data_IF_363628385679
#
_entry.id   IF_363628385679
#
_cell.length_a   1.000
_cell.length_b   1.000
_cell.length_c   1.000
_cell.angle_alpha   90.00
_cell.angle_beta   90.00
_cell.angle_gamma   90.00
#
_symmetry.space_group_name_H-M   'P 1'
#
loop_
_entity.id
_entity.type
_entity.pdbx_description
1 polymer ?
#
# COMPACT_ATOMS: atom_id res chain seq x y z
N UNK A 1 -41.38 4.98 2.67
CA UNK A 1 -40.79 5.97 3.46
C UNK A 1 -41.25 6.64 3.96
N UNK A 2 -41.75 6.79 5.37
CA UNK A 2 -42.34 7.91 5.71
C UNK A 2 -41.94 9.41 6.22
N UNK A 3 -42.63 10.32 6.32
CA UNK A 3 -41.37 11.77 6.63
C UNK A 3 -41.08 11.83 7.98
N UNK A 4 -41.63 11.46 8.69
CA UNK A 4 -41.44 10.72 9.83
C UNK A 4 -40.24 9.63 10.69
N UNK A 5 -40.43 8.80 9.65
CA UNK A 5 -38.96 7.72 9.41
C UNK A 5 -37.71 8.95 8.73
N UNK A 6 -38.02 9.02 7.60
CA UNK A 6 -36.83 9.83 7.31
C UNK A 6 -36.28 11.41 8.39
N UNK A 7 -36.72 11.83 9.47
CA UNK A 7 -36.89 12.90 10.20
C UNK A 7 -35.71 12.46 11.08
N UNK A 8 -36.38 10.83 11.59
CA UNK A 8 -35.99 9.96 12.89
C UNK A 8 -34.38 9.49 11.95
N UNK A 9 -34.22 8.75 10.60
CA UNK A 9 -32.95 8.64 10.47
C UNK A 9 -31.94 9.94 10.43
N UNK A 10 -32.10 11.25 9.93
CA UNK A 10 -31.62 12.14 10.04
C UNK A 10 -31.07 12.90 10.63
N UNK A 11 -31.67 12.31 12.22
CA UNK A 11 -31.18 12.96 13.54
C UNK A 11 -30.03 11.83 13.94
N UNK A 12 -30.63 10.57 13.42
CA UNK A 12 -29.67 9.46 14.33
C UNK A 12 -27.84 9.70 13.44
N UNK A 13 -28.40 10.39 12.15
CA UNK A 13 -27.39 10.19 11.47
C UNK A 13 -26.34 11.78 12.20
N UNK A 14 -26.98 12.55 12.30
CA UNK A 14 -26.69 13.45 13.19
C UNK A 14 -25.52 13.77 14.13
N UNK A 15 -26.25 12.40 15.47
CA UNK A 15 -26.17 11.74 16.03
C UNK A 15 -24.73 10.93 16.13
N UNK A 16 -24.82 10.35 15.02
CA UNK A 16 -23.48 9.34 14.87
C UNK A 16 -22.59 9.94 14.64
N UNK A 17 -22.55 10.94 13.61
CA UNK A 17 -21.30 11.89 12.93
C UNK A 17 -20.71 12.87 14.29
N UNK A 18 -21.54 13.57 14.91
CA UNK A 18 -21.09 13.96 15.84
C UNK A 18 -20.56 13.32 17.17
N UNK A 19 -20.76 12.19 17.35
CA UNK A 19 -19.66 11.30 18.18
C UNK A 19 -19.04 11.22 17.85
N UNK A 20 -18.81 10.86 16.35
CA UNK A 20 -17.79 10.41 15.75
C UNK A 20 -16.46 11.67 15.71
N UNK A 21 -16.89 12.75 15.53
CA UNK A 21 -16.10 14.32 15.70
C UNK A 21 -15.34 14.19 17.08
N UNK A 22 -16.35 14.27 18.16
CA UNK A 22 -15.75 14.07 19.50
C UNK A 22 -15.06 13.21 19.93
N UNK A 23 -14.94 11.79 19.42
CA UNK A 23 -13.92 11.24 19.58
C UNK A 23 -12.77 11.67 18.80
N UNK A 24 -12.92 11.94 17.92
CA UNK A 24 -11.65 12.03 16.75
C UNK A 24 -11.24 13.98 17.72
N UNK A 25 -11.86 14.26 18.20
CA UNK A 25 -11.40 16.00 18.73
C UNK A 25 -10.14 15.25 19.98
N UNK A 26 -10.89 13.88 21.13
CA UNK A 26 -10.25 13.66 22.09
C UNK A 26 -9.50 13.11 21.51
N UNK A 27 -8.90 12.08 20.73
CA UNK A 27 -8.13 11.60 19.98
C UNK A 27 -6.75 12.86 19.78
N UNK A 28 -6.95 14.02 19.56
CA UNK A 28 -5.85 15.25 19.40
C UNK A 28 -6.19 15.52 18.12
N UNK A 29 -6.83 14.79 17.42
CA UNK A 29 -7.17 15.46 15.65
C UNK A 29 -7.76 16.57 15.77
N UNK A 30 -7.19 17.61 15.23
CA UNK A 30 -7.78 19.30 15.28
C UNK A 30 -8.27 20.21 14.00
N UNK A 31 -7.71 19.02 12.89
CA UNK A 31 -7.32 19.22 11.33
C UNK A 31 -8.08 18.31 10.88
N UNK A 32 -8.89 18.41 10.03
CA UNK A 32 -9.34 16.98 8.46
C UNK A 32 -8.40 17.47 7.55
N UNK A 33 -6.89 16.72 8.14
CA UNK A 33 -6.41 16.99 7.22
C UNK A 33 -7.29 16.72 5.32
N UNK A 34 -7.35 16.89 4.21
CA UNK A 34 -7.64 16.83 3.27
C UNK A 34 -6.32 16.10 2.71
N UNK A 35 -5.63 14.93 2.52
CA UNK A 35 -4.94 14.18 1.96
C UNK A 35 -5.06 14.63 0.19
N UNK A 36 -5.10 15.69 -0.23
CA UNK A 36 -4.80 16.27 -1.26
C UNK A 36 -3.26 15.90 -1.75
N UNK A 37 -3.27 14.75 -2.79
CA UNK A 37 -2.01 14.72 -2.85
C UNK A 37 -0.92 15.43 -3.26
N UNK A 38 -0.09 16.36 -2.48
CA UNK A 38 0.89 17.58 -2.76
C UNK A 38 2.18 16.74 -3.95
N UNK A 39 1.19 16.83 -5.22
CA UNK A 39 2.17 16.22 -6.61
C UNK A 39 3.63 16.59 -7.04
N UNK A 40 4.29 17.61 -6.02
CA UNK A 40 5.11 18.29 -6.01
C UNK A 40 6.49 17.34 -5.58
N UNK A 41 6.15 16.12 -5.25
CA UNK A 41 7.44 15.07 -5.39
C UNK A 41 8.50 15.08 -6.43
N UNK A 42 9.95 15.35 -6.26
CA UNK A 42 11.02 15.78 -7.04
C UNK A 42 11.25 14.02 -8.08
N UNK A 43 10.43 13.12 -7.10
CA UNK A 43 10.40 11.80 -8.08
C UNK A 43 8.99 11.51 -8.76
N UNK A 44 8.33 12.53 -8.83
CA UNK A 44 6.77 12.89 -10.15
C UNK A 44 7.19 11.74 -11.04
N UNK A 45 8.30 11.61 -11.99
CA UNK A 45 8.76 11.63 -13.26
C UNK A 45 9.21 10.40 -13.23
N UNK A 46 9.91 9.60 -11.88
CA UNK A 46 10.78 8.73 -12.06
C UNK A 46 10.46 7.84 -13.28
N UNK A 47 10.86 7.00 -13.63
CA UNK A 47 10.61 5.77 -14.88
C UNK A 47 11.46 4.78 -13.95
N UNK A 48 10.17 4.03 -13.14
CA UNK A 48 9.73 2.38 -12.56
C UNK A 48 10.91 1.28 -13.83
N UNK A 49 10.81 1.67 -14.76
CA UNK A 49 11.13 0.81 -16.12
C UNK A 49 13.09 0.98 -16.05
N UNK A 50 13.30 2.13 -16.01
CA UNK A 50 14.94 2.62 -16.11
C UNK A 50 15.57 2.43 -14.67
N UNK A 51 14.99 1.97 -13.37
CA UNK A 51 15.26 1.60 -12.14
C UNK A 51 15.28 0.22 -12.02
N UNK A 52 14.47 -0.49 -12.78
CA UNK A 52 14.54 -1.66 -12.68
C UNK A 52 15.40 -2.21 -13.44
N UNK A 53 15.70 -1.98 -14.92
CA UNK A 53 16.88 -2.23 -15.21
C UNK A 53 18.51 -2.27 -14.79
N UNK A 54 18.50 -0.97 -13.96
CA UNK A 54 19.57 -0.93 -13.20
C UNK A 54 19.57 -1.39 -12.19
N UNK A 55 18.68 -1.89 -11.00
CA UNK A 55 18.77 -3.38 -10.12
C UNK A 55 19.20 -4.15 -10.75
N UNK A 56 18.55 -4.91 -12.35
CA UNK A 56 18.97 -5.75 -12.47
C UNK A 56 20.64 -6.13 -12.79
N UNK A 57 20.70 -5.19 -12.91
CA UNK A 57 22.43 -5.13 -13.04
C UNK A 57 23.46 -4.33 -12.36
N UNK A 58 22.64 -4.12 -10.87
CA UNK A 58 23.37 -3.56 -9.53
C UNK A 58 24.52 -5.12 -9.47
N UNK A 59 25.61 -4.21 -9.09
CA UNK A 59 26.69 -5.34 -8.63
C UNK A 59 27.04 -4.94 -7.32
N UNK A 60 26.20 -3.89 -6.36
CA UNK A 60 27.11 -2.93 -5.21
C UNK A 60 27.33 -3.78 -4.38
N UNK A 61 26.55 -4.50 -3.98
CA UNK A 61 26.92 -5.68 -2.70
C UNK A 61 26.93 -6.86 -2.85
N UNK A 62 27.85 -7.98 -2.08
CA UNK A 62 27.70 -9.24 -2.39
C UNK A 62 26.15 -10.17 -2.40
N UNK A 63 25.40 -9.75 -2.31
CA UNK A 63 23.83 -10.25 -2.37
C UNK A 63 23.61 -10.91 -4.38
N UNK A 64 24.37 -9.43 -4.93
CA UNK A 64 24.63 -9.50 -6.10
C UNK A 64 24.89 -11.20 -6.93
N UNK A 65 25.96 -12.16 -6.17
CA UNK A 65 26.67 -13.28 -6.38
C UNK A 65 26.22 -14.09 -6.04
N UNK A 66 25.05 -14.34 -5.17
CA UNK A 66 24.27 -15.22 -4.70
C UNK A 66 22.55 -15.47 -5.32
N UNK A 67 22.06 -14.18 -5.99
CA UNK A 67 20.52 -13.67 -6.16
C UNK A 67 20.14 -14.76 -7.65
N UNK A 68 19.64 -15.56 -7.86
CA UNK A 68 19.20 -15.97 -9.70
C UNK A 68 18.61 -14.80 -9.85
N UNK A 69 17.53 -14.17 -9.67
CA UNK A 69 16.72 -12.70 -10.36
C UNK A 69 16.87 -11.72 -9.26
N UNK A 70 16.52 -10.92 -9.75
CA UNK A 70 16.49 -9.40 -8.99
C UNK A 70 14.94 -9.47 -8.25
N UNK A 71 14.32 -8.91 -7.03
CA UNK A 71 12.81 -8.86 -7.02
C UNK A 71 12.92 -7.53 -6.44
N UNK A 72 11.87 -6.75 -7.93
CA UNK A 72 12.19 -5.29 -7.76
C UNK A 72 11.09 -4.85 -7.07
N UNK A 73 9.85 -5.16 -7.67
CA UNK A 73 8.89 -4.53 -7.19
C UNK A 73 7.52 -5.35 -8.07
N UNK A 74 5.96 -4.89 -7.71
CA UNK A 74 4.99 -5.40 -8.99
C UNK A 74 3.75 -4.20 -8.40
N UNK A 75 2.83 -4.27 -8.25
CA UNK A 75 1.68 -3.64 -8.63
C UNK A 75 1.33 -2.36 -9.50
N UNK A 76 0.69 -1.42 -8.71
CA UNK A 76 0.13 -0.06 -9.32
C UNK A 76 1.09 1.25 -8.68
N UNK A 77 2.52 1.25 -10.15
CA UNK A 77 3.01 2.16 -9.83
C UNK A 77 2.58 3.62 -9.30
N UNK A 78 1.64 3.71 -9.31
CA UNK A 78 0.63 5.25 -8.75
C UNK A 78 -0.26 4.32 -7.45
N UNK A 79 -0.03 3.57 -6.94
CA UNK A 79 -0.81 2.83 -5.72
C UNK A 79 -0.78 4.03 -4.51
N UNK A 80 -1.75 4.05 -3.71
CA UNK A 80 -1.62 5.48 -2.70
C UNK A 80 -1.26 4.24 -1.06
N UNK A 81 -1.09 3.13 -1.64
CA UNK A 81 -0.58 2.47 -0.36
C UNK A 81 0.83 1.51 -1.25
N UNK A 82 2.08 1.56 -0.64
CA UNK A 82 3.25 0.86 -1.01
C UNK A 82 3.73 0.13 0.94
N UNK A 83 3.68 -1.45 0.29
CA UNK A 83 4.24 -2.54 1.27
C UNK A 83 5.89 -2.73 1.30
N UNK A 84 6.35 -2.58 1.83
CA UNK A 84 8.05 -2.87 2.10
C UNK A 84 8.06 -4.12 2.77
N UNK A 85 9.02 -5.07 2.11
CA UNK A 85 9.26 -5.86 3.28
C UNK A 85 11.05 -6.26 3.27
N UNK A 86 11.54 -6.57 4.20
CA UNK A 86 12.84 -7.11 4.55
C UNK A 86 13.65 -7.54 3.08
N UNK A 87 13.72 -8.28 2.77
CA UNK A 87 14.05 -9.14 1.88
C UNK A 87 13.69 -10.24 0.82
N UNK A 88 13.86 -10.42 -0.67
CA UNK A 88 13.30 -11.44 -1.19
C UNK A 88 13.75 -12.93 -0.55
N UNK A 89 12.72 -13.71 -0.52
CA UNK A 89 13.03 -15.37 -0.12
C UNK A 89 13.35 -16.22 -1.52
N UNK A 90 13.43 -17.31 -1.40
CA UNK A 90 14.03 -18.44 -1.56
C UNK A 90 12.99 -18.48 -3.09
N UNK A 91 11.59 -18.40 -2.94
CA UNK A 91 10.42 -18.95 -3.78
C UNK A 91 10.58 -17.35 -4.70
N UNK A 92 10.70 -16.02 -3.86
CA UNK A 92 10.81 -14.67 -4.62
C UNK A 92 12.08 -14.83 -5.61
N UNK A 93 12.96 -15.39 -4.89
CA UNK A 93 14.30 -14.86 -5.91
C UNK A 93 14.07 -15.99 -7.33
N UNK A 94 13.36 -17.06 -7.18
CA UNK A 94 13.72 -17.98 -8.24
C UNK A 94 12.35 -17.14 -8.86
N UNK A 95 11.15 -16.97 -8.44
CA UNK A 95 10.33 -16.33 -9.91
C UNK A 95 10.20 -15.09 -9.69
N UNK A 96 11.55 -14.28 -9.19
CA UNK A 96 11.56 -12.69 -9.66
C UNK A 96 10.11 -11.23 -8.89
N UNK A 97 9.07 -11.77 -8.34
CA UNK A 97 8.16 -11.38 -7.51
C UNK A 97 8.03 -11.67 -6.38
N UNK A 98 7.64 -10.58 -5.63
CA UNK A 98 8.31 -10.24 -4.22
C UNK A 98 6.73 -10.79 -3.68
N UNK A 99 6.97 -11.49 -2.47
CA UNK A 99 5.70 -11.98 -1.25
C UNK A 99 5.03 -13.03 -2.34
N UNK A 100 5.62 -13.90 -3.12
CA UNK A 100 4.80 -15.20 -3.56
C UNK A 100 5.27 -16.44 -2.99
N UNK A 101 5.76 -16.70 -1.96
CA UNK A 101 5.77 -17.86 -0.76
C UNK A 101 4.67 -17.76 0.34
N UNK A 102 5.12 -18.51 0.93
CA UNK A 102 3.65 -18.70 2.49
C UNK A 102 3.51 -17.60 2.70
N UNK A 103 4.25 -16.51 3.45
CA UNK A 103 4.42 -15.09 3.75
C UNK A 103 3.41 -14.09 2.95
N UNK A 104 3.59 -14.43 1.51
CA UNK A 104 3.27 -13.61 0.65
C UNK A 104 1.76 -13.91 0.66
N UNK A 105 1.59 -15.40 0.00
CA UNK A 105 -0.13 -15.76 0.36
C UNK A 105 -0.76 -15.51 1.48
N UNK A 106 -0.54 -15.31 2.65
CA UNK A 106 -0.75 -14.55 3.99
C UNK A 106 -0.97 -12.85 3.75
N UNK A 107 -0.39 -12.67 2.93
CA UNK A 107 -0.05 -10.94 2.28
C UNK A 107 -1.18 -10.60 1.90
N UNK A 108 -1.44 -11.51 0.70
CA UNK A 108 -2.23 -11.26 -0.13
C UNK A 108 -3.95 -11.35 0.43
N UNK A 109 -4.06 -12.65 1.49
CA UNK A 109 -5.23 -12.34 2.06
C UNK A 109 -5.68 -11.27 2.81
N UNK A 110 -4.76 -10.36 3.99
CA UNK A 110 -5.06 -9.61 4.40
C UNK A 110 -4.98 -8.62 3.47
N UNK A 111 -4.81 -7.89 2.11
CA UNK A 111 -5.05 -7.17 1.18
C UNK A 111 -6.51 -7.14 0.64
N UNK A 112 -6.44 -8.58 0.40
CA UNK A 112 -7.83 -8.80 -0.39
C UNK A 112 -9.03 -9.51 0.36
N UNK A 113 -8.92 -9.75 2.06
CA UNK A 113 -10.35 -10.33 2.36
C UNK A 113 -10.18 -8.96 3.70
N UNK A 114 -8.95 -8.64 4.36
CA UNK A 114 -8.89 -7.62 5.29
C UNK A 114 -9.39 -6.15 4.79
N UNK A 115 -8.47 -5.67 3.58
CA UNK A 115 -8.39 -4.70 3.24
C UNK A 115 -9.41 -4.21 2.41
N UNK A 116 -9.71 -5.14 1.78
CA UNK A 116 -10.46 -5.19 0.20
C UNK A 116 -10.31 -4.06 -0.37
N UNK A 117 -8.69 -4.79 -1.05
CA UNK A 117 -8.46 -4.28 -1.68
C UNK A 117 -7.77 -5.18 -2.45
N UNK A 118 -6.95 -5.05 -4.29
CA UNK A 118 -6.96 -5.88 -4.88
C UNK A 118 -5.26 -5.99 -4.79
N UNK A 119 -4.86 -7.23 -5.08
CA UNK A 119 -3.36 -6.85 -4.67
C UNK A 119 -2.52 -6.05 -5.96
N UNK A 120 -3.15 -5.95 -6.81
CA UNK A 120 -2.76 -5.09 -8.25
C UNK A 120 -3.01 -3.68 -7.91
N UNK A 121 -3.66 -3.41 -7.02
CA UNK A 121 -4.45 -1.86 -6.93
C UNK A 121 -3.09 -1.55 -5.31
N UNK A 122 -2.41 -2.24 -5.19
CA UNK A 122 -1.08 -2.11 -3.93
C UNK A 122 0.18 -1.78 -4.87
N UNK A 123 1.68 -1.41 -4.18
CA UNK A 123 2.37 -1.63 -4.91
C UNK A 123 3.30 -2.48 -3.49
N UNK A 124 4.25 -3.20 -4.06
CA UNK A 124 4.30 -4.34 -2.91
C UNK A 124 6.02 -4.46 -3.77
N UNK A 125 6.99 -4.24 -2.22
CA UNK A 125 8.72 -4.42 -2.65
C UNK A 125 8.93 -4.55 -1.75
N UNK A 126 10.97 -4.94 -1.71
CA UNK A 126 12.02 -5.30 -0.44
C UNK A 126 12.69 -4.26 -0.24
N UNK A 127 13.30 -3.83 1.06
CA UNK A 127 14.05 -3.07 1.02
C UNK A 127 15.62 -3.28 0.48
N UNK A 128 16.31 -5.01 0.50
CA UNK A 128 16.86 -5.63 -0.37
C UNK A 128 16.25 -6.06 -1.82
N UNK A 129 17.12 -6.24 -2.81
CA UNK A 129 16.71 -6.36 -3.87
C UNK A 129 17.44 -8.35 -5.00
#
# INVERSE_FOLDING_TARGET
>A
MDRDDLRKDYIQLIASVREYVEEQLQLGFTELEENEPEHDSPYADFDLSALTADAESCVKCPLHETRTKVVFGVGNPNADLMIIGEAPGADEDRQGEPFVGRAGQLLTQIIEAGMKLKRSEVYIANVLK
#
